data_IF_673854285134
#
_entry.id   IF_673854285134
#
_cell.length_a   1.000
_cell.length_b   1.000
_cell.length_c   1.000
_cell.angle_alpha   90.00
_cell.angle_beta   90.00
_cell.angle_gamma   90.00
#
_symmetry.space_group_name_H-M   'P 1'
#
loop_
_entity.id
_entity.type
_entity.pdbx_description
1 polymer ?
#
# COMPACT_ATOMS: atom_id res chain seq x y z
N UNK A 1 11.62 -2.08 8.54
CA UNK A 1 10.54 -1.54 8.68
C UNK A 1 9.90 -1.79 10.37
N UNK A 2 9.23 -3.33 10.29
CA UNK A 2 8.44 -3.68 11.65
C UNK A 2 9.61 -3.78 12.74
N UNK A 3 10.78 -4.59 12.48
CA UNK A 3 11.45 -3.95 13.92
C UNK A 3 11.66 -2.61 14.41
N UNK A 4 12.12 -1.40 13.32
CA UNK A 4 12.15 -0.29 13.79
C UNK A 4 11.12 0.24 13.94
N UNK A 5 9.80 0.23 13.80
CA UNK A 5 8.60 0.40 14.20
C UNK A 5 8.34 0.11 16.06
N UNK A 6 8.70 -1.39 15.91
CA UNK A 6 8.53 -1.59 17.18
C UNK A 6 9.62 -1.05 18.45
N UNK A 7 10.97 -1.01 17.73
CA UNK A 7 11.89 -0.30 18.81
C UNK A 7 11.64 1.21 19.22
N UNK A 8 10.72 1.87 18.26
CA UNK A 8 10.64 3.11 18.24
C UNK A 8 9.60 3.36 19.41
N UNK A 9 8.47 2.01 19.93
CA UNK A 9 7.49 2.10 20.58
C UNK A 9 8.20 1.19 22.05
N UNK A 10 9.32 1.37 21.72
CA UNK A 10 9.99 0.22 22.82
C UNK A 10 9.74 -1.44 23.08
N UNK A 11 8.96 -1.65 22.08
CA UNK A 11 8.56 -3.15 22.06
C UNK A 11 9.93 -4.19 21.74
N UNK A 12 9.87 -5.17 22.11
CA UNK A 12 10.84 -6.27 22.04
C UNK A 12 10.92 -6.73 20.55
N UNK A 13 11.77 -7.16 19.85
CA UNK A 13 11.63 -7.92 18.48
C UNK A 13 11.72 -9.51 18.98
N UNK A 14 10.87 -10.21 19.21
CA UNK A 14 11.28 -11.40 19.50
C UNK A 14 10.89 -12.35 18.17
N UNK A 15 11.96 -13.15 18.16
CA UNK A 15 11.95 -14.32 16.68
C UNK A 15 10.82 -14.79 16.75
N UNK A 16 9.26 -14.92 17.46
CA UNK A 16 8.28 -15.37 17.09
C UNK A 16 7.63 -14.42 16.34
N UNK A 17 7.95 -13.08 16.72
CA UNK A 17 7.17 -12.13 15.71
C UNK A 17 7.76 -11.77 14.62
N UNK A 18 8.91 -12.41 14.42
CA UNK A 18 9.56 -12.21 12.88
C UNK A 18 8.67 -13.44 12.47
N UNK A 19 8.66 -14.46 12.99
CA UNK A 19 7.95 -15.91 12.44
C UNK A 19 6.80 -15.49 11.74
N UNK A 20 5.72 -14.77 12.81
CA UNK A 20 4.66 -14.10 12.27
C UNK A 20 4.53 -13.12 10.91
N UNK A 21 5.23 -12.27 11.22
CA UNK A 21 5.30 -11.39 10.12
C UNK A 21 5.59 -12.00 8.95
N UNK A 22 6.99 -13.01 8.92
CA UNK A 22 7.06 -14.01 7.88
C UNK A 22 6.18 -14.46 6.85
N UNK A 23 5.28 -15.16 7.81
CA UNK A 23 3.70 -16.37 6.90
C UNK A 23 2.96 -15.65 6.73
N UNK A 24 3.04 -14.42 7.38
CA UNK A 24 1.41 -13.63 7.51
C UNK A 24 1.29 -12.79 6.61
N UNK A 25 2.46 -11.72 6.34
CA UNK A 25 2.52 -10.42 5.40
C UNK A 25 2.73 -10.67 3.91
N UNK A 26 2.98 -12.00 3.84
CA UNK A 26 3.76 -12.02 2.39
C UNK A 26 2.79 -12.48 1.58
N UNK A 27 1.68 -13.24 1.87
CA UNK A 27 0.89 -14.09 1.18
C UNK A 27 -0.28 -14.18 1.54
N UNK A 28 -1.26 -13.63 0.71
CA UNK A 28 -2.96 -13.95 1.13
C UNK A 28 -3.38 -15.58 0.65
N UNK A 29 -3.44 -15.85 1.71
CA UNK A 29 -3.82 -17.45 1.95
C UNK A 29 -4.77 -17.49 2.96
N UNK A 30 -6.20 -17.51 2.39
CA UNK A 30 -7.60 -18.05 3.26
C UNK A 30 -9.10 -16.96 2.80
N UNK A 31 -9.36 -17.15 3.60
CA UNK A 31 -10.74 -16.53 3.42
C UNK A 31 -10.76 -14.21 4.44
N UNK A 32 -11.99 -14.08 4.21
CA UNK A 32 -12.29 -12.92 4.38
C UNK A 32 -11.67 -12.33 6.00
N UNK A 33 -11.68 -13.07 7.31
CA UNK A 33 -11.44 -13.58 7.82
C UNK A 33 -9.83 -14.05 8.84
N UNK A 34 -8.88 -14.06 7.31
CA UNK A 34 -7.69 -14.85 7.39
C UNK A 34 -6.29 -13.37 7.96
N UNK A 35 -5.76 -13.64 8.71
CA UNK A 35 -4.36 -12.98 9.16
C UNK A 35 -3.40 -13.01 8.05
N UNK A 36 -3.25 -14.13 6.86
CA UNK A 36 -2.33 -14.16 6.17
C UNK A 36 -3.13 -13.02 4.94
N UNK A 37 -1.91 -11.72 4.39
CA UNK A 37 -2.12 -10.83 3.87
C UNK A 37 -0.82 -10.71 2.51
N UNK A 38 -0.94 -10.50 1.62
CA UNK A 38 -0.16 -9.78 1.03
C UNK A 38 0.07 -7.98 1.13
N UNK A 39 0.48 -8.02 2.04
CA UNK A 39 0.73 -6.33 2.53
C UNK A 39 1.69 -5.61 1.78
N UNK A 40 2.20 -5.99 0.84
CA UNK A 40 3.30 -5.78 -0.16
C UNK A 40 2.44 -4.70 -1.36
N UNK A 41 1.55 -5.96 -1.93
CA UNK A 41 0.60 -5.51 -3.24
C UNK A 41 -0.74 -5.16 -2.97
N UNK A 42 -1.36 -5.06 -1.76
CA UNK A 42 -2.31 -4.73 -1.38
C UNK A 42 -2.77 -3.53 -1.49
N UNK A 43 -2.05 -2.51 -1.19
CA UNK A 43 -1.98 -1.10 -1.15
C UNK A 43 -2.38 -0.34 -2.80
N UNK A 44 -1.89 -1.36 -3.65
CA UNK A 44 -1.62 -1.23 -5.37
C UNK A 44 -2.61 -1.65 -6.20
N UNK A 45 -3.90 -2.74 -5.35
CA UNK A 45 -4.75 -3.22 -5.82
C UNK A 45 -5.54 -2.48 -6.81
N UNK A 46 -5.76 -1.10 -6.56
CA UNK A 46 -6.70 -0.32 -6.98
C UNK A 46 -6.19 0.07 -8.29
N UNK A 47 -4.83 0.17 -8.17
CA UNK A 47 -3.95 0.86 -9.87
C UNK A 47 -4.21 -0.45 -10.84
N UNK A 48 -5.03 -1.56 -10.73
CA UNK A 48 -5.03 -2.36 -11.39
C UNK A 48 -6.47 -3.17 -11.76
N UNK A 49 -6.86 -3.23 -10.51
CA UNK A 49 -8.83 -4.07 -10.11
C UNK A 49 -9.99 -2.40 -10.86
N UNK A 50 -9.46 -1.58 -10.27
CA UNK A 50 -10.07 -0.23 -11.18
C UNK A 50 -10.55 -0.07 -12.31
N UNK A 51 -10.87 1.08 -13.22
CA UNK A 51 -11.25 1.44 -14.45
C UNK A 51 -10.42 2.24 -14.52
N UNK A 52 -9.34 3.07 -15.41
CA UNK A 52 -9.16 4.76 -15.77
C UNK A 52 -10.36 5.24 -15.51
N UNK A 53 -11.28 5.35 -15.70
CA UNK A 53 -12.31 6.17 -15.52
C UNK A 53 -12.89 6.23 -13.58
N UNK A 54 -12.70 4.87 -13.37
CA UNK A 54 -13.12 5.20 -11.95
C UNK A 54 -11.94 5.68 -11.23
N UNK A 55 -10.87 5.48 -11.41
CA UNK A 55 -9.46 5.37 -10.99
C UNK A 55 -9.96 7.47 -11.21
N UNK A 56 -10.38 7.85 -12.39
CA UNK A 56 -10.20 9.38 -12.84
C UNK A 56 -11.28 10.23 -11.87
N UNK A 57 -12.48 9.32 -11.59
CA UNK A 57 -13.31 10.13 -10.69
C UNK A 57 -13.02 9.77 -8.99
N UNK A 58 -12.45 9.29 -8.88
CA UNK A 58 -11.61 9.18 -7.48
C UNK A 58 -10.88 10.19 -7.12
N UNK A 59 -9.77 10.58 -8.23
CA UNK A 59 -8.81 11.46 -8.17
C UNK A 59 -9.03 12.81 -8.33
N UNK A 60 -10.37 12.69 -9.34
CA UNK A 60 -10.94 14.38 -9.37
C UNK A 60 -11.61 14.96 -8.12
N UNK A 61 -12.35 13.58 -7.67
CA UNK A 61 -12.85 14.34 -5.82
C UNK A 61 -12.24 14.02 -4.88
N UNK A 62 -10.81 13.78 -4.85
CA UNK A 62 -10.05 13.36 -3.94
C UNK A 62 -8.94 14.46 -3.54
N UNK A 63 -8.91 14.80 -4.90
CA UNK A 63 -7.49 15.53 -5.00
C UNK A 63 -6.54 16.23 -3.80
N UNK A 64 -6.95 16.45 -2.72
CA UNK A 64 -6.65 17.41 -2.41
C UNK A 64 -6.17 16.18 -0.86
N UNK A 65 -6.56 15.23 -0.51
CA UNK A 65 -6.32 14.37 0.35
C UNK A 65 -5.78 13.15 -0.33
N UNK A 66 -5.25 13.20 -1.64
CA UNK A 66 -4.93 12.14 -1.95
C UNK A 66 -3.29 12.96 -2.63
N UNK A 67 -3.28 13.81 -2.48
CA UNK A 67 -1.77 14.97 -2.59
C UNK A 67 -1.31 14.82 -0.99
N UNK A 68 -2.09 15.09 0.02
CA UNK A 68 -1.95 15.00 1.20
C UNK A 68 -0.98 13.93 2.22
N UNK A 69 -1.73 12.91 1.51
CA UNK A 69 -1.13 11.15 1.25
C UNK A 69 0.24 11.03 0.68
N UNK A 70 0.84 11.71 -0.25
CA UNK A 70 1.66 12.00 -0.87
C UNK A 70 1.61 10.89 -2.06
N UNK A 71 0.13 11.12 -2.49
CA UNK A 71 -0.19 10.02 -3.64
C UNK A 71 0.06 11.63 -4.73
N UNK A 72 0.45 9.95 -6.22
CA UNK A 72 0.39 11.71 -8.05
C UNK A 72 -0.58 10.68 -8.22
N UNK A 73 -1.21 11.61 -9.26
CA UNK A 73 -2.39 11.07 -10.27
C UNK A 73 -2.25 10.42 -11.08
N UNK A 74 -2.49 9.25 -11.93
CA UNK A 74 -2.75 8.94 -13.10
C UNK A 74 -3.00 9.84 -14.26
N UNK A 75 -2.05 10.13 -14.96
CA UNK A 75 -2.93 10.96 -16.14
C UNK A 75 -3.24 10.76 -17.38
N UNK A 76 -2.59 9.38 -17.84
CA UNK A 76 -3.93 8.49 -18.67
C UNK A 76 -4.16 7.37 -18.41
N UNK A 77 -4.65 6.54 -19.09
CA UNK A 77 -4.80 5.25 -19.03
C UNK A 77 -3.41 3.93 -19.64
N UNK A 78 -3.13 4.56 -20.25
CA UNK A 78 -1.73 4.18 -20.60
C UNK A 78 -0.74 3.79 -19.60
N UNK A 79 -0.55 5.56 -19.14
CA UNK A 79 0.16 5.51 -17.82
C UNK A 79 -0.39 4.37 -16.41
N UNK A 80 -1.31 4.72 -16.52
CA UNK A 80 -2.29 3.69 -15.27
C UNK A 80 -1.46 2.05 -15.25
N UNK A 81 -1.99 1.59 -16.90
CA UNK A 81 -1.76 0.31 -16.86
C UNK A 81 -0.42 -0.09 -17.16
N UNK A 82 0.65 0.77 -17.83
CA UNK A 82 1.85 0.29 -18.29
C UNK A 82 3.02 -0.21 -16.69
N UNK A 83 3.27 1.41 -16.31
CA UNK A 83 4.24 1.54 -14.55
C UNK A 83 3.52 2.46 -13.56
N UNK A 84 2.91 2.59 -13.57
CA UNK A 84 1.86 3.73 -12.38
C UNK A 84 2.84 3.30 -11.48
N UNK A 85 3.40 4.10 -10.96
CA UNK A 85 3.60 4.17 -9.24
C UNK A 85 2.72 5.25 -8.51
N UNK A 86 1.83 5.19 -7.85
CA UNK A 86 1.48 6.21 -7.21
C UNK A 86 2.13 7.16 -6.45
N UNK A 87 2.91 6.90 -5.73
CA UNK A 87 3.43 7.18 -4.80
C UNK A 87 4.93 8.45 -5.05
N UNK A 88 4.55 9.77 -4.36
CA UNK A 88 5.42 10.38 -4.42
C UNK A 88 6.60 10.12 -3.52
N UNK A 89 7.88 10.70 -4.14
CA UNK A 89 9.71 10.58 -3.38
C UNK A 89 9.41 10.76 -1.88
N UNK A 90 9.53 10.02 -0.78
CA UNK A 90 9.39 9.97 0.93
C UNK A 90 10.53 11.37 0.72
N UNK A 91 9.60 12.34 1.14
CA UNK A 91 10.76 13.71 1.53
C UNK A 91 10.15 13.90 2.93
N UNK A 92 11.14 14.25 3.61
CA UNK A 92 11.85 14.79 5.28
C UNK A 92 11.39 16.23 4.98
N UNK A 93 9.91 17.16 5.22
CA UNK A 93 9.99 18.41 5.45
C UNK A 93 10.69 19.49 6.93
#
# INVERSE_FOLDING_TARGET
>A
MTKEILQFYGLPYHPEVKMFLDTHTKQDVGGVSSTYRDSKSAPFHWTKDLTYEEVKFIQDSCVSAMKSWGYRNATSERELYDNFNPLLPYSVS
#
